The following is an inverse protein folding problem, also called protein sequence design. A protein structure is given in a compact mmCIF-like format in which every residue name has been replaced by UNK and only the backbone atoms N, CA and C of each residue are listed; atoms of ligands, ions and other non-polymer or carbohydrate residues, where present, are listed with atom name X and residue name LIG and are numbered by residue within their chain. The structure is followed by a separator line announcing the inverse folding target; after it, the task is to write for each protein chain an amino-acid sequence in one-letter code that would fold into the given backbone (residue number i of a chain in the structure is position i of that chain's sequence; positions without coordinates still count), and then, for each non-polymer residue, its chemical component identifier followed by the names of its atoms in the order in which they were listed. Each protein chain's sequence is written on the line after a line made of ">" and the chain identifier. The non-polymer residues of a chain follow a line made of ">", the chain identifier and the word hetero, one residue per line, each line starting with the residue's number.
data_IF_037235083496
#
_entry.id   IF_037235083496
#
_cell.length_a   1.000
_cell.length_b   1.000
_cell.length_c   1.000
_cell.angle_alpha   90.00
_cell.angle_beta   90.00
_cell.angle_gamma   90.00
#
_symmetry.space_group_name_H-M   'P 1'
#
loop_
_entity.id
_entity.type
_entity.pdbx_description
1 polymer ?
#
# COMPACT_ATOMS: atom_id res chain seq x y z
N UNK A 1 5.13 18.72 -14.66
CA UNK A 1 4.18 18.77 -13.70
C UNK A 1 4.50 18.08 -12.82
N UNK A 2 3.91 18.70 -11.12
CA UNK A 2 4.86 18.89 -10.07
C UNK A 2 5.21 17.36 -9.19
N UNK A 3 6.30 17.07 -8.97
CA UNK A 3 6.51 15.82 -7.80
C UNK A 3 6.48 16.49 -6.45
N UNK A 4 5.10 16.28 -6.41
CA UNK A 4 4.56 16.62 -4.77
C UNK A 4 5.47 15.19 -3.83
N UNK A 5 6.72 15.07 -3.78
CA UNK A 5 7.26 14.11 -3.09
C UNK A 5 6.93 15.19 -1.45
N UNK A 6 5.95 15.02 -0.63
CA UNK A 6 6.10 14.97 0.22
C UNK A 6 6.46 13.80 1.09
N UNK A 7 7.97 13.49 1.69
CA UNK A 7 8.05 12.47 2.56
C UNK A 7 8.43 13.55 4.25
N UNK A 8 7.05 12.74 4.21
CA UNK A 8 7.22 12.92 6.16
C UNK A 8 7.24 11.32 6.46
N UNK A 9 7.99 11.17 6.40
CA UNK A 9 8.81 10.36 7.87
C UNK A 9 8.95 10.51 8.89
N UNK A 10 7.37 10.08 9.58
CA UNK A 10 7.28 10.06 11.03
C UNK A 10 7.48 8.93 11.82
N UNK A 11 8.85 8.98 12.10
CA UNK A 11 9.16 7.41 12.74
C UNK A 11 9.95 6.57 12.05
N UNK A 12 10.49 7.08 11.14
CA UNK A 12 11.74 6.22 10.03
C UNK A 12 11.08 5.01 9.14
N UNK A 13 9.38 5.03 9.04
CA UNK A 13 8.64 4.57 8.10
C UNK A 13 7.74 4.95 7.39
N UNK A 14 8.39 4.40 5.66
CA UNK A 14 7.91 5.42 4.99
C UNK A 14 6.66 4.86 4.75
N UNK A 15 5.04 5.65 4.62
CA UNK A 15 4.19 5.32 4.73
C UNK A 15 3.53 5.62 3.64
N UNK A 16 2.92 4.80 2.49
CA UNK A 16 2.33 4.68 1.05
C UNK A 16 0.59 5.06 1.29
N UNK A 17 0.34 6.24 0.11
CA UNK A 17 -0.58 6.85 0.51
C UNK A 17 -2.21 5.25 -0.59
N UNK A 18 -3.17 5.43 -0.68
CA UNK A 18 -4.14 4.77 -1.40
C UNK A 18 -3.47 4.64 -2.86
N UNK A 19 -3.08 5.92 -3.42
CA UNK A 19 -2.86 5.90 -4.96
C UNK A 19 -1.07 5.71 -5.03
N UNK A 20 -0.63 6.01 -4.05
CA UNK A 20 1.05 5.02 -4.61
C UNK A 20 1.28 3.84 -4.07
N UNK A 21 0.29 2.61 -3.27
CA UNK A 21 0.20 1.84 -3.08
C UNK A 21 0.06 1.12 -4.64
N UNK A 22 -1.72 1.29 -4.79
CA UNK A 22 -1.89 1.25 -6.18
C UNK A 22 -1.16 1.31 -7.71
N UNK A 23 -0.37 2.47 -7.83
CA UNK A 23 0.94 2.22 -8.70
C UNK A 23 1.67 1.44 -8.02
N UNK A 24 2.31 0.94 -7.00
CA UNK A 24 3.11 -0.25 -6.98
C UNK A 24 2.40 -1.42 -7.19
N UNK A 25 2.04 -1.55 -6.88
CA UNK A 25 0.75 -2.62 -7.25
C UNK A 25 0.18 -3.23 -8.40
N UNK A 26 0.13 -1.81 -9.24
CA UNK A 26 0.24 -1.94 -10.60
C UNK A 26 -2.00 -2.15 -10.92
N UNK A 27 -2.37 -1.77 -9.63
CA UNK A 27 -3.85 -2.02 -9.93
C UNK A 27 -4.56 -0.95 -9.42
N UNK A 28 -6.24 -1.06 -9.93
CA UNK A 28 -6.90 0.29 -9.62
C UNK A 28 -7.16 0.97 -8.37
N UNK A 29 -7.06 1.59 -7.98
CA UNK A 29 -7.42 2.72 -6.35
C UNK A 29 -8.37 1.85 -6.01
N UNK A 30 -9.78 1.22 -6.86
CA UNK A 30 -10.50 0.60 -5.99
C UNK A 30 -10.24 -0.88 -5.63
N UNK A 31 -9.65 -1.23 -6.30
CA UNK A 31 -8.61 -2.52 -6.23
C UNK A 31 -8.26 -2.50 -4.94
N UNK A 32 -7.57 -1.04 -4.50
CA UNK A 32 -6.93 -1.11 -3.07
C UNK A 32 -7.96 -0.62 -2.05
N UNK A 33 -9.45 -0.08 -2.65
CA UNK A 33 -10.29 -0.48 -1.56
C UNK A 33 -10.64 -1.33 -0.74
N UNK A 34 -10.97 -2.37 -2.31
CA UNK A 34 -11.34 -4.07 -2.22
C UNK A 34 -10.63 -4.76 -1.27
N UNK A 35 -9.47 -4.44 -1.54
CA UNK A 35 -8.22 -5.26 -0.60
C UNK A 35 -8.17 -4.39 1.16
N UNK A 36 -8.56 -2.92 1.20
CA UNK A 36 -9.10 -2.61 2.86
C UNK A 36 -10.21 -3.17 3.63
N UNK A 37 -11.24 -3.15 2.34
CA UNK A 37 -12.63 -3.71 2.80
C UNK A 37 -12.59 -4.87 3.38
N UNK A 38 -11.97 -5.76 2.82
CA UNK A 38 -11.74 -7.33 2.79
C UNK A 38 -10.92 -7.35 4.25
N UNK A 39 -10.05 -6.57 4.37
CA UNK A 39 -8.91 -6.88 5.77
C UNK A 39 -7.55 -7.65 5.06
N UNK A 40 -7.38 -7.75 3.84
CA UNK A 40 -6.13 -8.68 3.38
C UNK A 40 -5.23 -8.05 2.97
N UNK A 41 -5.12 -6.78 3.16
CA UNK A 41 -3.91 -6.09 3.97
C UNK A 41 -3.69 -5.17 4.85
N UNK A 42 -3.34 -5.16 5.96
CA UNK A 42 -2.42 -4.10 6.96
C UNK A 42 -2.80 -2.47 6.28
N UNK A 43 -3.41 -1.57 7.20
CA UNK A 43 -3.45 -0.24 7.05
C UNK A 43 -3.82 0.51 8.00
N UNK A 44 -3.29 1.65 8.01
CA UNK A 44 -3.45 2.59 9.28
C UNK A 44 -4.46 3.49 9.04
N UNK A 45 -5.32 3.50 9.47
CA UNK A 45 -6.80 4.89 9.21
C UNK A 45 -6.14 5.86 10.56
N UNK A 46 -5.99 7.38 9.19
CA UNK A 46 -6.16 8.47 9.51
C UNK A 46 -7.03 9.43 9.47
N UNK A 47 -7.29 10.41 10.12
CA UNK A 47 -8.39 11.21 10.37
C UNK A 47 -8.34 12.19 8.32
N UNK A 48 -7.39 11.92 7.95
CA UNK A 48 -7.16 12.14 6.30
C UNK A 48 -6.56 11.02 5.56
N UNK A 49 -7.76 9.81 5.39
CA UNK A 49 -7.47 9.09 4.81
C UNK A 49 -6.66 7.59 5.01
N UNK A 50 -6.40 6.84 4.49
CA UNK A 50 -5.63 5.75 4.67
C UNK A 50 -4.04 5.53 4.37
N UNK A 51 -3.11 4.68 5.13
CA UNK A 51 -1.76 4.61 5.04
C UNK A 51 -0.96 3.31 5.29
N UNK A 52 -0.32 3.07 4.30
CA UNK A 52 0.00 1.41 4.38
C UNK A 52 1.55 1.72 4.76
N UNK A 53 2.09 0.61 5.23
CA UNK A 53 3.36 0.76 5.65
C UNK A 53 3.91 -0.48 4.57
N UNK A 54 5.75 0.24 3.99
CA UNK A 54 6.07 -1.09 2.71
C UNK A 54 6.11 -2.12 3.59
N UNK A 55 6.30 -2.24 5.06
CA UNK A 55 6.15 -3.66 5.23
C UNK A 55 5.53 -4.52 4.95
N UNK A 56 4.44 -4.13 5.16
CA UNK A 56 3.04 -4.81 5.48
C UNK A 56 2.76 -4.84 3.70
N UNK A 57 2.89 -4.16 3.25
CA UNK A 57 2.61 -4.72 1.64
C UNK A 57 3.64 -5.24 0.80
N UNK A 58 5.16 -5.90 1.55
CA UNK A 58 5.97 -6.23 1.00
C UNK A 58 5.56 -8.28 2.02
N UNK A 59 4.93 -7.82 2.96
CA UNK A 59 4.48 -9.14 3.72
C UNK A 59 3.10 -9.71 2.71
N UNK A 60 2.73 -8.88 2.38
CA UNK A 60 1.20 -9.15 1.70
C UNK A 60 1.59 -9.97 0.01
N UNK A 61 2.25 -9.12 -0.60
CA UNK A 61 2.95 -9.47 -1.95
C UNK A 61 3.79 -11.05 -1.66
N UNK A 62 4.22 -11.42 -0.29
CA UNK A 62 5.08 -12.35 -0.10
C UNK A 62 4.14 -13.57 0.24
N UNK A 63 2.93 -13.35 0.92
CA UNK A 63 1.91 -14.31 1.42
C UNK A 63 1.16 -14.70 -0.33
N UNK A 64 1.15 -13.63 -1.32
CA UNK A 64 0.53 -13.94 -2.14
C UNK A 64 1.07 -14.39 -3.52
N UNK A 65 2.38 -14.60 -3.43
CA UNK A 65 3.42 -14.88 -4.23
C UNK A 65 2.82 -16.62 -4.38
N UNK A 66 2.35 -16.61 -5.73
CA UNK A 66 2.15 -18.22 -6.51
C UNK A 66 3.90 -18.63 -6.60
N UNK A 67 4.39 -19.55 -6.69
CA UNK A 67 5.72 -20.06 -6.84
C UNK A 67 5.16 -20.02 -8.87
N UNK A 68 6.06 -19.90 -9.78
CA UNK A 68 5.94 -20.29 -10.83
C UNK A 68 6.37 -22.28 -11.13
N UNK A 69 5.17 -22.33 -11.52
CA UNK A 69 5.32 -23.79 -12.14
C UNK A 69 6.28 -24.02 -13.19
N UNK A 70 6.94 -24.57 -13.03
CA UNK A 70 8.09 -25.39 -14.31
C UNK A 70 6.93 -26.06 -15.52
#
# INVERSE_FOLDING_TARGET
>A
MTKSTSEQSIGGQNLLNVRELAALLKVSATSVYRLVERRDIPFVRLPRGLRFSEADVEAFLARHRVEAVE
#
